data_IF_455275606915
#
_entry.id   IF_455275606915
#
_cell.length_a   1.000
_cell.length_b   1.000
_cell.length_c   1.000
_cell.angle_alpha   90.00
_cell.angle_beta   90.00
_cell.angle_gamma   90.00
#
_symmetry.space_group_name_H-M   'P 1'
#
loop_
_entity.id
_entity.type
_entity.pdbx_description
1 polymer ?
#
# COMPACT_ATOMS: atom_id res chain seq x y z
N UNK A 1 8.23 -7.98 6.38
CA UNK A 1 8.74 -6.91 7.53
C UNK A 1 9.96 -6.02 5.80
N UNK A 2 9.84 -5.06 6.20
CA UNK A 2 9.83 -3.56 5.19
C UNK A 2 11.19 -3.23 5.06
N UNK A 3 11.97 -4.31 5.35
CA UNK A 3 13.90 -4.55 4.70
C UNK A 3 14.37 -4.06 3.96
N UNK A 4 13.64 -3.55 2.88
CA UNK A 4 13.96 -3.20 1.28
C UNK A 4 13.57 -1.38 1.46
N UNK A 5 12.88 -1.07 2.34
CA UNK A 5 13.29 0.55 2.87
C UNK A 5 14.56 1.27 3.32
N UNK A 6 14.81 0.11 3.86
CA UNK A 6 16.09 0.31 4.70
C UNK A 6 17.35 1.28 3.95
N UNK A 7 17.12 0.63 1.96
CA UNK A 7 18.35 0.88 1.30
C UNK A 7 17.77 2.11 0.42
N UNK A 8 16.49 2.91 0.28
CA UNK A 8 15.89 3.57 -0.18
C UNK A 8 16.64 5.07 -0.47
N UNK A 9 16.91 5.31 -1.52
CA UNK A 9 17.75 6.69 -1.41
C UNK A 9 19.41 6.33 -1.20
N UNK A 10 19.45 5.48 -0.72
CA UNK A 10 21.68 5.10 -0.42
C UNK A 10 21.89 4.57 -1.27
N UNK A 11 23.22 4.66 -1.59
CA UNK A 11 23.94 4.35 -2.63
C UNK A 11 24.21 2.92 -2.16
N UNK A 12 24.04 1.67 -3.11
CA UNK A 12 24.63 0.62 -2.44
C UNK A 12 24.65 -0.43 -3.46
N UNK A 13 25.34 -1.24 -3.06
CA UNK A 13 26.41 -2.56 -4.02
C UNK A 13 24.98 -3.50 -3.97
N UNK A 14 24.51 -3.48 -5.11
CA UNK A 14 22.99 -5.00 -5.72
C UNK A 14 23.70 -6.09 -5.15
N UNK A 15 24.62 -6.57 -5.30
CA UNK A 15 25.09 -7.92 -4.65
C UNK A 15 24.88 -8.38 -3.38
N UNK A 16 25.24 -7.03 -2.22
CA UNK A 16 25.32 -6.92 -0.86
C UNK A 16 24.25 -6.74 -0.36
N UNK A 17 22.84 -6.53 -0.80
CA UNK A 17 21.76 -6.10 -0.78
C UNK A 17 20.65 -7.07 -1.06
N UNK A 18 21.30 -8.12 -2.01
CA UNK A 18 20.69 -9.67 -2.68
C UNK A 18 20.74 -10.74 -1.13
N UNK A 19 22.14 -10.55 -1.06
CA UNK A 19 22.70 -11.25 0.54
C UNK A 19 22.27 -11.11 1.41
N UNK A 20 22.51 -9.93 1.47
CA UNK A 20 21.34 -9.56 3.06
C UNK A 20 19.92 -9.96 2.92
N UNK A 21 19.47 -9.62 1.79
CA UNK A 21 17.79 -9.86 1.79
C UNK A 21 17.34 -11.57 1.26
N UNK A 22 18.40 -12.02 1.25
CA UNK A 22 18.38 -13.66 0.40
C UNK A 22 17.66 -14.09 -0.16
N UNK A 23 17.88 -12.87 -1.40
CA UNK A 23 17.11 -12.91 -3.07
C UNK A 23 17.62 -13.26 -4.07
N UNK A 24 17.03 -13.79 -4.93
CA UNK A 24 18.38 -14.01 -6.33
C UNK A 24 18.04 -12.63 -6.94
N UNK A 25 16.80 -11.84 -7.45
CA UNK A 25 17.17 -11.20 -8.16
C UNK A 25 16.39 -9.59 -7.55
N UNK A 26 17.10 -8.58 -8.23
CA UNK A 26 16.62 -6.91 -7.55
C UNK A 26 15.64 -6.95 -8.34
N UNK A 27 14.81 -5.94 -8.37
CA UNK A 27 14.65 -4.87 -8.90
C UNK A 27 14.68 -3.42 -8.46
N UNK A 28 14.99 -2.48 -9.31
CA UNK A 28 15.40 -1.29 -8.94
C UNK A 28 14.52 -0.52 -9.55
N UNK A 29 14.29 0.59 -9.60
CA UNK A 29 13.55 1.88 -10.10
C UNK A 29 13.38 3.09 -9.86
N UNK A 30 12.90 4.35 -10.42
CA UNK A 30 12.71 5.41 -10.28
C UNK A 30 11.39 6.03 -11.07
N UNK A 31 10.63 6.55 -10.47
CA UNK A 31 9.34 7.11 -10.56
C UNK A 31 9.02 8.85 -10.58
N UNK A 32 9.03 9.26 -11.64
CA UNK A 32 9.19 11.13 -11.86
C UNK A 32 8.13 11.40 -12.58
N UNK A 33 7.14 12.47 -11.70
CA UNK A 33 5.99 12.86 -12.52
C UNK A 33 6.56 14.37 -12.57
N UNK A 34 5.81 14.65 -13.50
CA UNK A 34 5.56 16.48 -13.93
C UNK A 34 4.39 16.94 -14.77
N UNK A 35 3.22 17.42 -14.02
CA UNK A 35 2.39 17.47 -14.31
C UNK A 35 1.59 16.50 -14.52
N UNK A 36 0.92 15.91 -15.37
CA UNK A 36 0.19 14.99 -16.19
C UNK A 36 1.21 13.66 -16.18
N UNK A 37 2.47 14.12 -17.07
CA UNK A 37 3.01 13.09 -17.40
C UNK A 37 3.87 12.39 -16.31
N UNK A 38 3.99 11.28 -16.45
CA UNK A 38 4.72 9.68 -15.43
C UNK A 38 5.80 9.09 -16.37
N UNK A 39 7.16 9.31 -15.79
CA UNK A 39 7.93 8.46 -16.59
C UNK A 39 8.76 7.02 -15.26
N UNK A 40 8.60 6.07 -15.45
CA UNK A 40 9.46 4.85 -14.79
C UNK A 40 10.05 4.20 -15.49
N UNK A 41 11.27 4.48 -14.90
CA UNK A 41 12.77 3.91 -15.56
C UNK A 41 12.61 2.37 -14.34
N UNK A 42 12.87 0.98 -14.66
CA UNK A 42 12.77 -0.18 -14.06
C UNK A 42 14.15 -0.90 -14.52
N UNK A 43 14.78 -1.50 -13.77
CA UNK A 43 15.59 -2.46 -14.13
C UNK A 43 15.61 -3.63 -13.04
N UNK A 44 15.77 -4.70 -13.53
CA UNK A 44 15.93 -6.10 -13.34
C UNK A 44 17.97 -6.42 -13.46
N UNK A 45 18.01 -7.01 -11.76
CA UNK A 45 19.58 -7.08 -11.64
C UNK A 45 19.67 -8.40 -10.80
N UNK A 46 20.70 -9.47 -11.28
CA UNK A 46 20.47 -10.65 -10.72
C UNK A 46 21.82 -10.35 -9.37
N UNK A 47 21.23 -10.68 -8.31
CA UNK A 47 21.69 -10.71 -7.33
C UNK A 47 22.81 -11.12 -6.79
N UNK A 48 23.26 -12.20 -7.61
CA UNK A 48 24.68 -13.05 -7.07
C UNK A 48 25.99 -12.28 -7.63
N UNK A 49 25.59 -11.91 -9.17
CA UNK A 49 26.47 -11.67 -10.31
C UNK A 49 26.50 -9.78 -10.36
N UNK A 50 25.37 -9.24 -10.17
CA UNK A 50 24.58 -7.71 -10.12
C UNK A 50 24.78 -7.66 -11.82
N UNK A 51 24.71 -8.56 -12.73
CA UNK A 51 24.50 -7.78 -13.94
C UNK A 51 23.01 -7.78 -14.29
N UNK A 52 22.73 -7.02 -14.89
CA UNK A 52 21.39 -6.15 -15.66
C UNK A 52 21.00 -7.34 -16.46
N UNK A 53 19.46 -7.96 -16.00
CA UNK A 53 18.78 -9.33 -16.87
C UNK A 53 18.42 -7.81 -17.72
N UNK A 54 17.46 -7.26 -17.35
CA UNK A 54 16.54 -6.08 -18.40
C UNK A 54 16.22 -4.55 -17.32
N UNK A 55 16.38 -3.93 -18.30
CA UNK A 55 16.22 -3.14 -17.65
C UNK A 55 15.29 -1.94 -18.75
N UNK A 56 14.02 -1.28 -18.32
CA UNK A 56 13.11 -0.90 -19.04
C UNK A 56 12.40 0.91 -18.92
N UNK A 57 12.53 2.12 -19.88
CA UNK A 57 11.56 2.74 -19.40
C UNK A 57 10.39 3.15 -19.90
N UNK A 58 9.41 3.69 -18.76
CA UNK A 58 8.34 3.55 -19.68
C UNK A 58 7.37 5.26 -19.23
N UNK A 59 6.74 5.43 -20.30
CA UNK A 59 6.44 7.07 -20.29
C UNK A 59 4.92 7.15 -20.84
N UNK A 60 4.20 8.02 -19.82
CA UNK A 60 2.72 7.78 -19.40
C UNK A 60 2.18 8.43 -19.02
N UNK A 61 0.82 8.70 -18.95
CA UNK A 61 0.06 10.02 -18.66
C UNK A 61 -0.07 9.32 -16.90
N UNK A 62 -0.59 10.38 -16.38
CA UNK A 62 -1.50 10.31 -14.91
C UNK A 62 -2.44 9.63 -14.56
N UNK A 63 -3.39 9.95 -15.80
CA UNK A 63 -4.50 9.19 -16.67
C UNK A 63 -4.55 7.70 -16.86
N UNK A 64 -3.49 7.15 -17.44
CA UNK A 64 -3.38 5.83 -17.71
C UNK A 64 -2.38 5.09 -17.07
N UNK A 65 -2.24 5.72 -15.61
CA UNK A 65 -1.23 5.16 -14.38
C UNK A 65 -1.52 3.81 -14.28
N UNK A 66 -2.93 3.07 -14.29
CA UNK A 66 -2.58 1.30 -14.22
C UNK A 66 -2.39 0.86 -15.42
N UNK A 67 -2.82 1.21 -16.42
CA UNK A 67 -2.57 0.62 -17.38
C UNK A 67 -0.48 0.50 -17.87
N UNK A 68 -0.30 1.63 -17.35
CA UNK A 68 1.19 1.50 -17.41
C UNK A 68 1.87 1.08 -16.20
N UNK A 69 1.16 0.67 -15.02
CA UNK A 69 1.29 -0.23 -14.22
C UNK A 69 1.20 -1.59 -14.42
N UNK A 70 0.02 -2.18 -15.06
CA UNK A 70 0.00 -3.43 -15.61
C UNK A 70 1.36 -3.42 -16.61
N UNK A 71 1.47 -3.08 -17.45
CA UNK A 71 2.47 -3.33 -18.56
C UNK A 71 3.99 -3.46 -17.68
N UNK A 72 3.85 -2.22 -16.73
CA UNK A 72 6.01 -2.37 -16.05
C UNK A 72 5.43 -4.08 -14.85
N UNK A 73 4.55 -4.78 -14.66
CA UNK A 73 4.42 -5.33 -14.01
C UNK A 73 4.34 -6.75 -14.99
N UNK A 74 3.62 -6.95 -16.01
CA UNK A 74 3.59 -8.32 -16.93
C UNK A 74 5.19 -8.45 -17.46
N UNK A 75 5.63 -7.31 -17.69
CA UNK A 75 7.30 -7.19 -18.36
C UNK A 75 7.81 -7.83 -17.55
N UNK A 76 8.11 -7.73 -16.08
CA UNK A 76 8.71 -7.92 -15.05
C UNK A 76 8.27 -9.62 -14.45
N UNK A 77 7.22 -9.91 -15.12
CA UNK A 77 7.01 -11.57 -14.67
C UNK A 77 7.38 -12.23 -15.58
N UNK A 78 7.54 -11.69 -17.27
CA UNK A 78 7.51 -12.35 -18.06
C UNK A 78 9.36 -12.48 -17.79
N UNK A 79 10.39 -11.70 -17.76
CA UNK A 79 11.32 -12.02 -17.77
C UNK A 79 11.75 -12.58 -16.25
N UNK A 80 10.96 -12.47 -15.24
CA UNK A 80 11.38 -13.41 -14.30
C UNK A 80 10.95 -14.97 -14.49
N UNK A 81 10.30 -15.37 -15.89
CA UNK A 81 9.45 -16.62 -16.27
C UNK A 81 8.71 -16.89 -14.74
N UNK A 82 7.81 -16.14 -14.52
CA UNK A 82 7.19 -16.83 -13.36
C UNK A 82 5.60 -16.71 -13.80
N UNK A 83 5.12 -17.74 -13.61
CA UNK A 83 3.91 -18.14 -14.19
C UNK A 83 2.92 -17.37 -13.09
N UNK A 84 2.19 -16.61 -12.75
CA UNK A 84 1.28 -15.93 -12.22
C UNK A 84 0.21 -17.22 -12.07
N UNK A 85 -0.15 -17.80 -10.93
CA UNK A 85 -1.75 -18.33 -10.67
C UNK A 85 -2.85 -17.47 -10.89
N UNK A 86 -4.20 -17.46 -11.35
CA UNK A 86 -5.09 -17.15 -11.61
C UNK A 86 -5.83 -16.49 -10.30
N UNK A 87 -5.30 -17.11 -9.06
CA UNK A 87 -5.24 -16.64 -7.70
C UNK A 87 -4.74 -15.33 -7.64
N UNK A 88 -3.55 -15.60 -8.29
CA UNK A 88 -2.33 -14.27 -7.67
C UNK A 88 -2.76 -13.32 -8.36
N UNK A 89 -3.31 -13.50 -9.63
CA UNK A 89 -3.81 -12.48 -10.70
C UNK A 89 -4.93 -11.77 -10.28
N UNK A 90 -6.24 -12.46 -9.66
CA UNK A 90 -7.37 -11.69 -9.28
C UNK A 90 -7.15 -10.95 -7.67
N UNK A 91 -5.76 -11.40 -7.05
CA UNK A 91 -5.80 -10.69 -5.88
C UNK A 91 -5.16 -9.37 -6.11
N UNK A 92 -4.77 -9.14 -7.17
CA UNK A 92 -3.88 -7.48 -7.75
C UNK A 92 -5.34 -6.83 -8.15
N UNK A 93 -6.34 -7.16 -8.51
CA UNK A 93 -7.98 -6.50 -8.92
C UNK A 93 -8.56 -6.77 -7.99
N UNK A 94 -8.75 -7.34 -7.08
CA UNK A 94 -9.24 -7.43 -5.75
C UNK A 94 -9.05 -6.29 -4.84
N UNK A 95 -9.98 -5.15 -4.72
CA UNK A 95 -10.12 -4.11 -3.83
C UNK A 95 -9.18 -2.73 -4.05
N UNK A 96 -8.55 -2.86 -5.34
CA UNK A 96 -7.59 -1.77 -5.78
C UNK A 96 -8.73 -0.53 -6.24
N UNK A 97 -8.32 0.44 -7.14
CA UNK A 97 -9.30 1.57 -7.74
C UNK A 97 -8.78 1.97 -8.71
N UNK A 98 -9.87 2.54 -9.60
CA UNK A 98 -9.55 2.64 -11.21
C UNK A 98 -9.35 4.50 -11.25
N UNK A 99 -9.70 5.06 -10.35
CA UNK A 99 -9.40 6.08 -10.06
C UNK A 99 -8.00 7.14 -9.56
N UNK A 100 -7.35 7.59 -10.19
CA UNK A 100 -5.78 7.67 -9.67
C UNK A 100 -5.73 8.76 -8.83
N UNK A 101 -6.74 9.70 -8.50
CA UNK A 101 -7.11 10.99 -7.28
C UNK A 101 -7.49 9.98 -5.98
N UNK A 102 -7.96 8.74 -5.84
CA UNK A 102 -8.23 7.94 -4.58
C UNK A 102 -7.06 6.82 -4.84
N UNK A 103 -6.42 6.77 -5.48
CA UNK A 103 -5.17 5.62 -5.37
C UNK A 103 -4.31 6.95 -4.41
N UNK A 104 -4.01 7.88 -5.13
CA UNK A 104 -2.78 8.83 -4.40
C UNK A 104 -3.01 9.33 -2.96
N UNK A 105 -4.26 9.37 -3.00
CA UNK A 105 -5.02 9.50 -1.57
C UNK A 105 -4.62 8.46 -0.43
N UNK A 106 -4.78 7.04 -1.00
CA UNK A 106 -5.01 5.97 -0.07
C UNK A 106 -3.17 5.69 -0.15
N UNK A 107 -2.01 6.06 -1.29
CA UNK A 107 -0.91 5.98 -0.57
C UNK A 107 -0.15 6.75 -0.08
N UNK A 108 -0.87 8.03 -0.01
CA UNK A 108 -0.10 8.76 1.30
C UNK A 108 -1.06 8.81 2.99
N UNK A 109 -2.33 8.34 2.81
CA UNK A 109 -2.53 7.72 4.05
C UNK A 109 -1.69 6.34 4.33
N UNK A 110 -1.45 5.26 3.45
CA UNK A 110 -1.13 3.97 3.96
C UNK A 110 0.35 4.38 4.03
N UNK A 111 1.46 5.49 4.19
CA UNK A 111 2.29 4.70 4.05
C UNK A 111 2.65 5.81 5.66
N UNK A 112 1.70 6.79 6.06
CA UNK A 112 1.46 7.50 7.27
C UNK A 112 1.14 5.60 8.41
N UNK A 113 0.14 5.12 8.16
CA UNK A 113 -0.77 3.91 8.74
C UNK A 113 0.69 2.71 9.16
N UNK A 114 1.64 2.43 8.17
CA UNK A 114 3.42 1.78 7.84
C UNK A 114 3.93 2.26 9.10
N UNK A 115 4.12 3.59 9.92
CA UNK A 115 4.81 4.22 10.65
C UNK A 115 4.64 3.35 12.08
N UNK A 116 2.69 3.40 12.27
CA UNK A 116 2.52 2.49 13.41
C UNK A 116 2.35 3.52 14.67
N UNK A 117 2.42 4.56 14.69
CA UNK A 117 2.34 5.62 15.70
C UNK A 117 0.46 6.28 15.90
N UNK A 118 0.26 6.06 17.00
CA UNK A 118 -0.95 7.23 16.97
C UNK A 118 -1.17 8.39 16.27
N UNK A 119 -0.12 9.44 16.40
CA UNK A 119 0.10 10.63 15.99
C UNK A 119 0.14 10.29 14.58
N UNK A 120 0.77 9.66 13.82
CA UNK A 120 0.30 8.71 12.66
C UNK A 120 -0.81 8.61 11.85
N UNK A 121 -1.47 7.72 12.28
CA UNK A 121 -2.78 7.29 12.20
C UNK A 121 -3.57 8.80 12.30
N UNK A 122 -3.52 9.93 12.97
CA UNK A 122 -4.21 10.85 13.04
C UNK A 122 -4.01 11.69 11.74
N UNK A 123 -2.96 11.58 11.27
CA UNK A 123 -2.79 12.03 10.03
C UNK A 123 -3.23 11.08 9.08
N UNK A 124 -2.95 9.78 9.09
CA UNK A 124 -3.65 9.06 7.63
C UNK A 124 -5.17 9.28 7.38
N UNK A 125 -5.87 9.01 8.48
CA UNK A 125 -7.41 9.35 8.31
C UNK A 125 -7.73 9.99 7.33
N UNK A 126 -7.45 11.08 7.32
CA UNK A 126 -8.01 12.04 6.33
C UNK A 126 -7.94 11.90 4.79
N UNK A 127 -6.52 11.42 4.59
CA UNK A 127 -5.88 10.75 3.27
C UNK A 127 -7.02 9.58 2.99
N UNK A 128 -6.98 8.54 3.75
CA UNK A 128 -7.70 7.36 3.96
C UNK A 128 -9.06 7.89 3.29
N UNK A 129 -10.12 8.57 3.88
CA UNK A 129 -11.23 8.71 3.81
C UNK A 129 -11.70 9.68 2.65
N UNK A 130 -10.43 10.70 2.44
CA UNK A 130 -10.56 10.97 1.13
C UNK A 130 -10.18 10.01 -0.22
N UNK A 131 -9.32 8.74 -0.17
CA UNK A 131 -9.64 7.84 -0.68
C UNK A 131 -10.53 7.31 -1.20
N UNK A 132 -11.33 7.05 -0.04
CA UNK A 132 -13.03 6.51 0.21
C UNK A 132 -14.35 7.21 -0.32
N UNK A 133 -14.16 8.63 -0.49
CA UNK A 133 -14.89 9.27 -1.25
C UNK A 133 -14.87 10.05 -2.45
N UNK A 134 -13.76 9.70 -2.87
CA UNK A 134 -13.57 9.24 -4.35
C UNK A 134 -13.64 8.56 -5.09
N UNK A 135 -13.53 7.27 -4.36
CA UNK A 135 -14.17 5.61 -4.96
C UNK A 135 -14.35 5.15 -3.60
N UNK A 136 -16.09 4.84 -3.45
CA UNK A 136 -16.45 4.21 -2.50
C UNK A 136 -16.67 2.75 -2.27
N UNK A 137 -15.75 2.27 -3.63
CA UNK A 137 -15.66 0.70 -3.84
C UNK A 137 -14.39 0.44 -3.51
N UNK A 138 -13.26 1.44 -2.98
CA UNK A 138 -12.20 1.09 -2.97
C UNK A 138 -11.28 0.53 -1.30
N UNK A 139 -12.27 -1.01 -1.76
CA UNK A 139 -11.70 -1.85 -0.50
C UNK A 139 -10.81 -1.99 0.03
N UNK A 140 -9.08 -1.77 -0.33
CA UNK A 140 -8.04 -1.59 0.60
C UNK A 140 -7.93 0.06 1.10
N UNK A 141 -8.67 0.77 0.95
CA UNK A 141 -8.98 2.09 1.68
C UNK A 141 -9.12 1.84 3.26
N UNK A 142 -10.69 1.12 2.64
CA UNK A 142 -11.70 1.00 3.78
C UNK A 142 -10.74 -0.34 4.73
N UNK A 143 -10.70 -1.31 4.16
CA UNK A 143 -9.52 -2.07 4.82
C UNK A 143 -8.53 -1.30 5.75
N UNK A 144 -8.15 -0.51 5.82
CA UNK A 144 -6.80 0.18 6.33
C UNK A 144 -7.64 0.82 7.06
N UNK A 145 -8.60 2.32 6.91
CA UNK A 145 -9.59 2.09 8.25
C UNK A 145 -10.05 1.42 9.24
N UNK A 146 -10.08 0.48 8.75
CA UNK A 146 -10.94 -0.57 9.71
C UNK A 146 -9.82 -0.63 10.43
N UNK A 147 -8.20 -1.07 9.99
CA UNK A 147 -7.35 -1.44 10.75
C UNK A 147 -6.94 -0.55 11.77
N UNK A 148 -6.66 0.87 11.47
CA UNK A 148 -6.62 2.38 11.99
C UNK A 148 -7.34 2.01 13.24
N UNK A 149 -8.67 1.95 12.93
CA UNK A 149 -9.32 2.22 14.06
C UNK A 149 -9.18 0.82 15.42
N UNK A 150 -9.64 -0.32 14.53
CA UNK A 150 -9.32 -1.69 15.30
C UNK A 150 -7.76 -1.51 15.79
N UNK A 151 -6.69 -1.24 15.58
CA UNK A 151 -5.60 -1.25 16.10
C UNK A 151 -5.60 -0.07 17.63
N UNK A 152 -6.18 1.10 17.21
CA UNK A 152 -6.74 2.44 18.17
C UNK A 152 -6.98 1.58 19.06
N UNK A 153 -8.79 0.71 19.18
CA UNK A 153 -9.65 0.10 20.14
C UNK A 153 -8.24 -0.62 20.73
N UNK A 154 -7.51 -1.78 19.84
CA UNK A 154 -7.51 -2.92 20.77
C UNK A 154 -5.71 -2.21 21.48
N UNK A 155 -5.17 -1.34 21.25
CA UNK A 155 -4.05 -0.52 21.88
C UNK A 155 -3.90 -0.10 23.45
N UNK A 156 -4.53 0.89 23.53
CA UNK A 156 -5.21 2.02 24.58
C UNK A 156 -6.14 2.41 24.77
N UNK A 157 -6.45 2.88 26.16
CA UNK A 157 -7.43 4.83 26.23
C UNK A 157 -6.39 5.53 25.58
N UNK A 158 -5.36 5.64 25.62
CA UNK A 158 -4.37 6.62 25.49
C UNK A 158 -4.18 6.99 23.96
N UNK A 159 -3.72 5.77 23.06
CA UNK A 159 -4.03 5.69 21.65
C UNK A 159 -5.72 6.14 21.04
N UNK A 160 -6.76 5.84 21.84
CA UNK A 160 -8.37 6.23 21.52
C UNK A 160 -8.22 7.71 21.63
N UNK A 161 -7.63 8.18 22.50
CA UNK A 161 -7.82 9.79 23.05
C UNK A 161 -6.92 10.59 22.11
N UNK A 162 -6.16 10.36 21.45
CA UNK A 162 -5.01 11.16 20.07
C UNK A 162 -6.02 11.12 18.88
N UNK A 163 -6.15 9.49 18.35
CA UNK A 163 -7.18 9.55 17.57
C UNK A 163 -8.73 10.36 17.42
N UNK A 164 -9.23 10.29 18.67
CA UNK A 164 -10.66 11.08 18.72
C UNK A 164 -10.57 12.19 20.09
N UNK A 165 -9.68 12.74 19.78
CA UNK A 165 -9.68 14.26 20.99
C UNK A 165 -11.04 14.71 21.46
N UNK A 166 -11.53 14.55 20.54
CA UNK A 166 -13.08 15.52 20.85
C UNK A 166 -13.82 14.56 21.57
N UNK A 167 -13.67 13.30 22.25
CA UNK A 167 -14.65 12.85 23.08
C UNK A 167 -13.79 12.43 24.27
N UNK A 168 -14.83 12.06 25.10
CA UNK A 168 -14.39 11.59 26.32
C UNK A 168 -13.88 10.43 26.62
N UNK A 169 -12.76 9.96 27.15
CA UNK A 169 -11.95 8.64 27.05
C UNK A 169 -12.85 7.21 26.69
N UNK A 170 -13.64 7.07 27.45
CA UNK A 170 -14.46 5.91 27.22
C UNK A 170 -15.52 5.57 25.81
N UNK A 171 -16.04 6.36 25.69
CA UNK A 171 -16.79 7.09 24.66
C UNK A 171 -14.96 6.76 23.48
N UNK A 172 -14.30 7.61 23.36
CA UNK A 172 -13.46 8.09 22.49
C UNK A 172 -12.80 6.36 22.29
N UNK A 173 -12.61 5.52 22.80
CA UNK A 173 -12.64 3.97 22.67
C UNK A 173 -13.33 3.30 22.56
N UNK A 174 -14.78 3.46 22.83
CA UNK A 174 -15.55 2.65 22.33
C UNK A 174 -16.35 3.08 20.81
N UNK A 175 -15.92 4.16 20.51
CA UNK A 175 -16.05 4.64 18.81
C UNK A 175 -15.36 4.23 18.14
N UNK A 176 -13.65 4.04 18.57
CA UNK A 176 -12.76 3.09 17.54
C UNK A 176 -13.18 1.61 16.96
N UNK A 177 -14.03 1.28 18.23
CA UNK A 177 -14.47 0.05 17.97
C UNK A 177 -15.66 -0.22 16.85
N UNK A 178 -16.62 0.76 16.89
CA UNK A 178 -17.53 0.65 16.23
C UNK A 178 -17.44 1.52 14.81
N UNK A 179 -16.22 1.95 14.51
CA UNK A 179 -15.65 2.51 13.56
C UNK A 179 -14.75 1.79 12.64
N UNK A 180 -14.18 0.40 13.27
CA UNK A 180 -13.52 -0.56 13.19
C UNK A 180 -14.66 -1.84 12.66
N UNK A 181 -15.49 -1.83 12.83
CA UNK A 181 -16.84 -2.31 12.29
C UNK A 181 -17.52 -1.84 11.49
N UNK A 182 -18.03 -0.54 11.60
CA UNK A 182 -18.36 -0.19 9.94
C UNK A 182 -17.86 -0.38 8.85
N UNK A 183 -16.29 -0.14 9.17
CA UNK A 183 -15.47 0.18 7.71
C UNK A 183 -15.20 -0.93 7.52
N UNK A 184 -14.67 -1.91 8.26
CA UNK A 184 -14.66 -3.65 7.62
C UNK A 184 -15.88 -4.09 6.91
N UNK A 185 -17.09 -3.83 7.51
CA UNK A 185 -18.80 -3.76 6.80
C UNK A 185 -18.40 -3.21 5.49
N UNK A 186 -17.84 -1.83 4.87
CA UNK A 186 -17.48 -1.17 3.76
C UNK A 186 -16.73 -2.27 3.11
N UNK A 187 -15.32 -2.77 3.91
CA UNK A 187 -14.05 -3.31 3.08
C UNK A 187 -14.62 -4.81 2.37
N UNK A 188 -15.58 -5.01 3.09
CA UNK A 188 -15.91 -6.51 2.36
C UNK A 188 -17.26 -6.52 1.63
N UNK A 189 -17.28 -5.57 0.88
CA UNK A 189 -17.69 -5.24 -0.28
C UNK A 189 -17.02 -5.54 -1.48
N UNK A 190 -16.09 -5.24 -1.29
CA UNK A 190 -14.96 -5.61 -2.15
C UNK A 190 -13.36 -6.31 -1.36
N UNK A 191 -13.56 -7.35 -0.92
CA UNK A 191 -12.60 -7.51 0.27
C UNK A 191 -11.13 -8.06 0.12
N UNK A 192 -10.15 -7.38 0.72
CA UNK A 192 -9.08 -7.54 0.25
C UNK A 192 -8.50 -8.82 1.93
N UNK A 193 -6.87 -9.23 1.70
CA UNK A 193 -6.33 -9.79 2.61
C UNK A 193 -6.72 -9.26 4.01
N UNK A 194 -6.30 -7.88 4.20
CA UNK A 194 -5.87 -6.88 5.36
C UNK A 194 -7.64 -6.47 5.93
N UNK A 195 -9.03 -6.63 4.67
CA UNK A 195 -10.41 -6.78 5.37
C UNK A 195 -10.58 -7.33 5.99
N UNK A 196 -10.21 -8.84 5.40
CA UNK A 196 -10.73 -10.06 6.08
C UNK A 196 -9.81 -10.33 7.54
N UNK A 197 -8.84 -10.39 7.53
CA UNK A 197 -7.55 -10.30 9.04
C UNK A 197 -8.13 -9.00 9.46
N UNK A 198 -8.64 -8.04 9.73
CA UNK A 198 -9.33 -7.41 10.32
C UNK A 198 -10.70 -7.86 11.04
N UNK A 199 -11.84 -8.14 9.98
CA UNK A 199 -13.14 -9.14 10.56
C UNK A 199 -13.01 -10.54 10.99
N UNK A 200 -12.01 -10.79 11.30
CA UNK A 200 -11.68 -12.05 11.91
C UNK A 200 -11.16 -11.98 13.22
N UNK A 201 -11.14 -10.75 13.44
CA UNK A 201 -10.50 -9.87 14.92
C UNK A 201 -11.11 -9.29 15.86
N UNK A 202 -12.53 -9.09 15.17
CA UNK A 202 -13.70 -8.13 15.52
C UNK A 202 -14.51 -9.10 16.55
#
# INVERSE_FOLDING_TARGET
>A
RNTVFTYKGKSVVVPDVARDLGVKYVLEGSVRRVGDVVRINTQLIDGTSGAHIWAERYDGSLTDIFVLQDKVTSEIVAQLQITLTPDQQNRRERGGTDNPDAHDAYLRGRQLYRRYTPEDFVEAIPHLERAVELDPDYGQAWATLASVYWITYRKSYAWALIVNPDKPNSVAWQESRVRAVQFVEQAMRNPTPLARQVESQI
#
